data_IF_828567753566
#
_entry.id   IF_828567753566
#
_cell.length_a   1.000
_cell.length_b   1.000
_cell.length_c   1.000
_cell.angle_alpha   90.00
_cell.angle_beta   90.00
_cell.angle_gamma   90.00
#
_symmetry.space_group_name_H-M   'P 1'
#
loop_
_entity.id
_entity.type
_entity.pdbx_description
1 polymer ?
#
# COMPACT_ATOMS: atom_id res chain seq x y z
N UNK A 1 15.01 -6.99 -5.75
CA UNK A 1 14.50 -5.25 -5.88
C UNK A 1 14.29 -5.07 -7.40
N UNK A 2 14.77 -4.87 -8.12
CA UNK A 2 14.98 -4.11 -9.76
C UNK A 2 13.60 -4.44 -10.60
N UNK A 3 13.02 -5.38 -10.64
CA UNK A 3 12.10 -5.51 -11.06
C UNK A 3 10.30 -4.91 -10.69
N UNK A 4 10.29 -4.42 -9.53
CA UNK A 4 9.30 -3.47 -9.12
C UNK A 4 9.77 -2.57 -9.12
N UNK A 5 11.04 -1.59 -9.11
CA UNK A 5 10.82 -0.53 -9.85
C UNK A 5 10.67 -0.62 -11.47
N UNK A 6 11.35 -1.09 -12.05
CA UNK A 6 10.30 -1.30 -13.50
C UNK A 6 9.42 -1.33 -13.84
N UNK A 7 8.60 -2.25 -13.05
CA UNK A 7 6.96 -1.79 -12.89
C UNK A 7 6.43 -0.86 -13.24
N UNK A 8 7.22 -0.27 -11.82
CA UNK A 8 6.33 0.94 -11.54
C UNK A 8 6.93 2.05 -12.69
N UNK A 9 8.09 2.19 -13.08
CA UNK A 9 8.72 3.12 -14.10
C UNK A 9 7.68 3.15 -15.15
N UNK A 10 7.42 1.90 -15.88
CA UNK A 10 6.36 1.58 -16.88
C UNK A 10 4.87 2.09 -17.29
N UNK A 11 4.44 1.93 -15.58
CA UNK A 11 3.34 2.60 -14.97
C UNK A 11 3.17 3.80 -15.45
N UNK A 12 4.34 4.21 -14.88
CA UNK A 12 4.79 5.93 -14.97
C UNK A 12 4.89 6.74 -16.40
N UNK A 13 5.25 5.73 -17.46
CA UNK A 13 5.67 6.10 -18.86
C UNK A 13 4.75 5.92 -19.64
N UNK A 14 4.15 4.98 -19.56
CA UNK A 14 2.72 4.75 -20.08
C UNK A 14 1.76 5.72 -19.78
N UNK A 15 1.33 6.04 -18.64
CA UNK A 15 0.46 7.28 -18.44
C UNK A 15 0.89 8.19 -18.79
N UNK A 16 2.59 9.37 -18.81
CA UNK A 16 2.74 9.93 -19.58
C UNK A 16 2.43 10.11 -21.12
N UNK A 17 2.56 9.25 -21.73
CA UNK A 17 2.62 9.05 -23.21
C UNK A 17 1.05 8.78 -23.66
N UNK A 18 -0.51 8.77 -22.43
CA UNK A 18 -1.58 8.61 -22.38
C UNK A 18 -2.04 10.70 -22.54
N UNK A 19 -0.88 10.70 -21.53
CA UNK A 19 -1.26 12.90 -21.22
C UNK A 19 -0.57 13.56 -22.25
N UNK A 20 -0.02 13.08 -23.15
CA UNK A 20 0.74 13.52 -24.22
C UNK A 20 -0.24 13.74 -25.50
N UNK A 21 -0.43 12.29 -25.57
CA UNK A 21 -1.50 11.88 -26.58
C UNK A 21 -2.85 12.32 -26.62
N UNK A 22 -3.71 12.20 -25.34
CA UNK A 22 -5.03 12.40 -25.17
C UNK A 22 -4.85 13.70 -24.23
N UNK A 23 -3.62 14.51 -23.58
CA UNK A 23 -4.13 15.79 -23.05
C UNK A 23 -4.34 15.08 -21.55
N UNK A 24 -4.98 14.19 -20.55
CA UNK A 24 -5.67 13.22 -19.54
C UNK A 24 -4.99 11.89 -19.64
N UNK A 25 -4.79 11.73 -18.37
CA UNK A 25 -4.48 10.59 -17.90
C UNK A 25 -5.65 9.37 -17.36
N UNK A 26 -6.73 10.16 -17.00
CA UNK A 26 -7.70 9.62 -16.47
C UNK A 26 -8.31 8.35 -17.07
N UNK A 27 -8.29 7.15 -16.93
CA UNK A 27 -9.36 5.93 -17.40
C UNK A 27 -10.07 5.50 -16.16
N UNK A 28 -10.95 5.72 -17.05
CA UNK A 28 -12.74 5.36 -16.53
C UNK A 28 -12.71 3.63 -16.25
N UNK A 29 -14.13 3.66 -15.25
CA UNK A 29 -14.17 2.29 -15.51
C UNK A 29 -15.73 1.97 -15.58
N UNK A 30 -15.98 1.28 -16.58
CA UNK A 30 -17.29 1.11 -16.92
C UNK A 30 -18.09 -0.42 -15.48
N UNK A 31 -19.43 -0.45 -15.83
CA UNK A 31 -19.75 -1.57 -15.17
C UNK A 31 -19.45 -2.68 -15.18
N UNK A 32 -19.26 -2.68 -16.58
CA UNK A 32 -18.85 -4.42 -16.63
C UNK A 32 -17.27 -4.38 -16.47
N UNK A 33 -16.64 -3.60 -16.07
CA UNK A 33 -14.76 -3.77 -16.05
C UNK A 33 -14.26 -3.00 -17.06
N UNK A 34 -14.73 -2.65 -18.68
CA UNK A 34 -13.87 -2.17 -19.46
C UNK A 34 -13.44 -0.62 -19.33
N UNK A 35 -12.36 -0.71 -19.88
CA UNK A 35 -11.62 0.47 -19.63
C UNK A 35 -12.06 1.23 -20.54
N UNK A 36 -12.68 2.58 -20.44
CA UNK A 36 -13.07 3.98 -20.82
C UNK A 36 -11.33 4.74 -20.86
N UNK A 37 -10.88 5.07 -21.98
CA UNK A 37 -9.67 6.00 -22.09
C UNK A 37 -10.23 7.15 -22.53
N UNK A 38 -9.08 8.24 -22.32
CA UNK A 38 -9.54 9.70 -22.64
C UNK A 38 -9.86 9.86 -24.31
N UNK A 39 -10.36 10.69 -24.55
CA UNK A 39 -10.64 10.74 -26.32
C UNK A 39 -9.64 12.05 -26.29
N UNK A 40 -9.29 11.84 -28.19
CA UNK A 40 -8.54 12.95 -28.76
C UNK A 40 -9.21 14.30 -28.67
N UNK A 41 -8.78 14.97 -27.67
CA UNK A 41 -9.15 16.58 -28.20
C UNK A 41 -8.63 16.97 -29.44
N UNK A 42 -9.40 17.68 -30.35
CA UNK A 42 -9.97 18.23 -31.49
C UNK A 42 -9.14 19.61 -31.60
N UNK A 43 -9.02 20.08 -30.27
CA UNK A 43 -8.37 21.63 -30.16
C UNK A 43 -7.11 21.83 -30.18
N UNK A 44 -6.15 20.93 -31.03
CA UNK A 44 -4.78 20.86 -30.72
C UNK A 44 -4.12 22.26 -31.38
N UNK A 45 -4.51 23.45 -31.66
CA UNK A 45 -3.72 24.56 -31.89
C UNK A 45 -3.93 25.57 -30.83
N UNK A 46 -4.86 25.63 -30.04
CA UNK A 46 -5.16 26.63 -28.88
C UNK A 46 -4.80 26.00 -27.73
N UNK A 47 -4.56 25.02 -27.45
CA UNK A 47 -4.30 24.30 -26.01
C UNK A 47 -2.82 23.57 -25.58
N UNK A 48 -2.25 23.92 -27.10
CA UNK A 48 -0.54 23.35 -27.32
C UNK A 48 0.12 24.30 -26.46
N UNK A 49 0.05 25.59 -26.35
CA UNK A 49 1.13 26.12 -25.94
C UNK A 49 0.48 26.29 -24.03
N UNK A 50 -0.32 25.60 -23.65
CA UNK A 50 -0.65 25.68 -22.75
C UNK A 50 -0.70 24.12 -21.79
N UNK A 51 -0.38 23.29 -22.80
CA UNK A 51 -0.03 21.91 -22.21
C UNK A 51 1.21 21.61 -22.00
N UNK A 52 2.10 22.35 -22.89
CA UNK A 52 3.25 22.56 -22.49
C UNK A 52 4.04 23.01 -21.06
N UNK A 53 2.76 23.73 -20.27
CA UNK A 53 3.48 24.25 -19.21
C UNK A 53 3.62 23.10 -17.60
N UNK A 54 2.75 21.87 -17.64
CA UNK A 54 2.50 21.16 -16.62
C UNK A 54 3.16 20.03 -16.56
N UNK A 55 4.52 19.82 -16.01
CA UNK A 55 4.88 18.52 -16.05
C UNK A 55 4.64 17.14 -15.26
N UNK A 56 4.47 16.23 -15.69
CA UNK A 56 3.32 14.73 -15.30
C UNK A 56 4.14 15.02 -13.35
N UNK A 57 3.52 14.04 -13.19
CA UNK A 57 4.39 13.00 -11.86
C UNK A 57 5.69 12.54 -12.14
N UNK A 58 6.33 12.44 -11.46
CA UNK A 58 7.78 12.12 -11.60
C UNK A 58 7.39 10.92 -10.55
N UNK A 59 8.50 9.39 -11.01
CA UNK A 59 8.28 8.57 -9.89
C UNK A 59 8.67 8.38 -8.76
N UNK A 60 9.14 9.34 -7.81
CA UNK A 60 9.64 9.58 -6.79
C UNK A 60 8.28 10.50 -6.28
N UNK A 61 7.44 11.39 -6.85
CA UNK A 61 6.21 12.03 -6.61
C UNK A 61 4.90 10.99 -6.66
N UNK A 62 4.98 10.04 -7.53
CA UNK A 62 3.90 8.83 -7.29
C UNK A 62 4.33 7.97 -6.13
N UNK A 63 5.22 7.51 -6.23
CA UNK A 63 6.39 7.08 -4.31
C UNK A 63 5.54 7.46 -3.07
N UNK A 64 6.00 8.62 -3.23
CA UNK A 64 5.49 9.52 -1.91
C UNK A 64 4.01 9.44 -1.80
N UNK A 65 3.57 9.78 -3.26
CA UNK A 65 1.85 9.85 -3.54
C UNK A 65 0.77 8.22 -2.71
N UNK A 66 1.90 7.04 -3.22
CA UNK A 66 1.17 5.98 -2.77
C UNK A 66 1.46 5.20 -1.04
N UNK A 67 2.88 5.76 -0.77
CA UNK A 67 3.30 6.05 0.49
C UNK A 67 2.34 6.42 1.46
N UNK A 68 1.84 7.67 1.12
CA UNK A 68 0.84 8.79 1.83
C UNK A 68 -0.54 7.60 2.34
N UNK A 69 -0.92 7.22 0.74
CA UNK A 69 -2.30 6.71 1.01
C UNK A 69 -1.74 5.02 1.74
N UNK A 70 -0.97 4.19 1.51
CA UNK A 70 -0.76 3.42 3.01
C UNK A 70 -0.46 3.82 3.82
N UNK A 71 -0.53 4.68 4.35
CA UNK A 71 -0.38 5.60 5.75
C UNK A 71 -2.00 5.89 6.19
N UNK A 72 -2.97 6.10 5.12
CA UNK A 72 -4.54 6.36 5.72
C UNK A 72 -4.86 4.99 5.30
N UNK A 73 -4.48 3.76 4.06
CA UNK A 73 -5.35 2.92 4.84
C UNK A 73 -5.53 2.15 6.30
N UNK A 74 -4.34 2.05 6.73
CA UNK A 74 -4.40 2.44 8.51
C UNK A 74 -5.32 3.22 9.00
N UNK A 75 -5.08 4.70 9.06
CA UNK A 75 -6.10 5.36 9.55
C UNK A 75 -7.73 4.86 9.50
N UNK A 76 -8.01 4.81 8.10
CA UNK A 76 -9.31 4.57 7.88
C UNK A 76 -9.62 3.05 8.63
N UNK A 77 -8.43 1.79 8.56
CA UNK A 77 -9.12 0.81 9.21
C UNK A 77 -8.47 0.84 10.57
N UNK A 78 -8.80 1.33 11.19
CA UNK A 78 -8.45 1.68 12.92
C UNK A 78 -9.75 3.02 13.31
N UNK A 79 -10.35 3.58 12.05
CA UNK A 79 -11.12 4.34 12.50
C UNK A 79 -12.45 3.26 12.63
N UNK A 80 -12.44 2.72 11.59
CA UNK A 80 -13.60 1.69 11.63
C UNK A 80 -12.93 0.38 12.28
N UNK A 81 -12.03 0.11 13.12
CA UNK A 81 -12.00 -0.82 13.86
C UNK A 81 -11.36 -2.06 13.45
N UNK A 82 -11.00 -2.24 12.14
CA UNK A 82 -11.20 -3.02 11.30
C UNK A 82 -9.72 -3.76 11.98
N UNK A 83 -9.93 -5.66 11.99
CA UNK A 83 -9.01 -6.64 12.49
C UNK A 83 -7.43 -6.11 11.38
N UNK A 84 -6.43 -6.50 12.10
CA UNK A 84 -5.32 -5.91 11.23
C UNK A 84 -5.26 -7.13 9.72
N UNK A 85 -5.84 -8.26 10.17
CA UNK A 85 -5.79 -8.97 8.58
C UNK A 85 -6.14 -7.92 7.55
N UNK A 86 -7.73 -7.32 7.74
CA UNK A 86 -8.12 -6.76 7.11
C UNK A 86 -6.80 -5.78 6.45
N UNK A 87 -6.69 -4.84 6.76
CA UNK A 87 -5.35 -3.50 6.68
C UNK A 87 -4.45 -4.23 6.25
N UNK A 88 -3.96 -5.38 6.45
CA UNK A 88 -2.95 -6.12 5.76
C UNK A 88 -3.20 -6.92 4.08
N UNK A 89 -4.43 -7.13 4.22
CA UNK A 89 -4.61 -7.37 2.97
C UNK A 89 -5.33 -6.20 1.88
N UNK A 90 -6.13 -5.42 2.58
CA UNK A 90 -5.85 -4.06 1.88
C UNK A 90 -4.85 -3.08 1.49
N UNK A 91 -3.54 -3.21 2.23
CA UNK A 91 -1.95 -3.00 1.46
C UNK A 91 -1.87 -3.14 0.89
N UNK A 92 -1.33 -4.98 0.84
CA UNK A 92 -1.33 -5.62 -0.46
C UNK A 92 -2.23 -5.30 -1.75
N UNK A 93 -3.57 -5.32 -1.72
CA UNK A 93 -3.93 -4.97 -2.46
C UNK A 93 -4.06 -3.56 -3.79
N UNK A 94 -3.79 -2.87 -2.62
CA UNK A 94 -3.10 -1.22 -2.72
C UNK A 94 -2.41 -1.53 -3.61
N UNK A 95 -0.95 -1.84 -2.83
CA UNK A 95 0.39 -2.13 -3.65
C UNK A 95 0.21 -3.10 -4.85
N UNK A 96 -0.16 -4.08 -5.20
CA UNK A 96 -0.57 -4.89 -6.14
C UNK A 96 -0.75 -4.32 -7.32
N UNK A 97 -2.16 -3.14 -7.20
CA UNK A 97 -2.77 -2.51 -7.80
C UNK A 97 -1.76 -1.83 -8.52
N UNK A 98 -1.38 -0.70 -8.12
CA UNK A 98 0.10 0.02 -8.28
C UNK A 98 1.12 -0.23 -8.76
N UNK A 99 1.38 -1.84 -9.00
CA UNK A 99 2.26 -2.46 -9.61
C UNK A 99 2.35 -1.96 -11.27
N UNK A 100 0.79 -1.96 -11.78
CA UNK A 100 0.39 -2.11 -12.92
C UNK A 100 0.11 -1.04 -13.24
N UNK A 101 -0.98 -0.09 -12.40
CA UNK A 101 -1.56 1.37 -12.71
C UNK A 101 -0.51 2.48 -12.09
N UNK A 102 -0.55 3.66 -12.95
CA UNK A 102 -0.26 4.66 -12.02
C UNK A 102 -1.31 5.43 -11.54
N UNK A 103 -0.77 6.39 -10.44
CA UNK A 103 -1.81 7.44 -9.53
C UNK A 103 -2.34 8.33 -10.63
N UNK A 104 -1.40 8.66 -11.19
CA UNK A 104 -2.22 9.41 -12.72
C UNK A 104 -3.51 8.80 -13.82
N UNK A 105 -3.36 7.41 -13.33
CA UNK A 105 -4.76 7.04 -14.34
C UNK A 105 -5.96 6.61 -13.38
N UNK A 106 -5.66 6.30 -11.98
CA UNK A 106 -6.44 5.43 -10.95
C UNK A 106 -6.23 6.55 -9.66
N UNK A 107 -7.16 7.16 -9.05
CA UNK A 107 -6.72 7.88 -8.27
C UNK A 107 -6.44 7.42 -6.67
N UNK A 108 -5.64 7.56 -6.08
CA UNK A 108 -5.17 6.48 -4.71
C UNK A 108 -6.17 6.44 -3.99
N UNK A 109 -6.89 7.54 -3.75
CA UNK A 109 -7.64 8.06 -2.77
C UNK A 109 -9.36 6.80 -2.68
N UNK A 110 -9.66 6.81 -4.30
CA UNK A 110 -10.87 5.97 -4.83
C UNK A 110 -10.05 4.47 -4.12
N UNK A 111 -9.21 4.24 -5.22
CA UNK A 111 -8.19 2.73 -5.13
C UNK A 111 -8.08 1.66 -3.67
N UNK A 112 -7.50 3.28 -2.80
CA UNK A 112 -7.60 3.03 -1.40
C UNK A 112 -8.85 2.14 -0.77
N UNK A 113 -9.92 3.12 -1.09
CA UNK A 113 -11.34 2.64 -0.74
C UNK A 113 -11.79 1.17 -0.97
N UNK A 114 -11.66 1.67 -2.23
CA UNK A 114 -12.03 0.36 -3.04
C UNK A 114 -11.21 -0.99 -2.37
N UNK A 115 -9.93 -0.92 -2.22
CA UNK A 115 -9.19 -2.14 -1.66
C UNK A 115 -9.40 -2.48 -0.04
N UNK A 116 -9.82 -1.35 0.53
CA UNK A 116 -10.32 -1.73 2.08
C UNK A 116 -11.73 -2.31 1.69
N UNK A 117 -12.64 -1.99 1.14
CA UNK A 117 -13.52 -2.49 0.65
C UNK A 117 -13.99 -4.23 0.34
N UNK A 118 -12.96 -4.48 -0.50
CA UNK A 118 -12.73 -5.70 -1.41
C UNK A 118 -12.04 -6.86 -0.58
N UNK A 119 -11.11 -5.94 0.76
CA UNK A 119 -10.47 -6.87 1.50
C UNK A 119 -11.23 -7.34 2.74
N UNK A 120 -12.27 -6.42 3.08
CA UNK A 120 -13.45 -7.16 3.93
C UNK A 120 -14.46 -8.17 3.51
N UNK A 121 -14.32 -8.04 2.19
CA UNK A 121 -14.96 -8.88 1.43
C UNK A 121 -14.40 -10.62 1.51
N UNK A 122 -13.03 -10.48 1.05
CA UNK A 122 -12.41 -11.36 0.93
C UNK A 122 -12.03 -11.89 2.64
N UNK A 123 -11.85 -10.93 3.49
CA UNK A 123 -11.72 -11.88 5.10
C UNK A 123 -13.17 -12.16 5.58
N UNK A 124 -14.29 -12.24 5.01
CA UNK A 124 -15.35 -12.42 5.56
C UNK A 124 -16.24 -11.25 6.71
N UNK A 125 -15.20 -10.22 6.09
CA UNK A 125 -16.00 -8.56 7.06
C UNK A 125 -16.82 -8.05 6.28
N UNK A 126 -18.27 -7.94 6.73
CA UNK A 126 -19.24 -7.31 6.20
C UNK A 126 -19.17 -5.62 6.50
N UNK A 127 -19.03 -4.90 6.11
CA UNK A 127 -18.90 -3.52 5.76
C UNK A 127 -19.89 -3.08 4.69
N UNK A 128 -20.97 -2.23 4.04
CA UNK A 128 -21.51 -1.72 3.21
C UNK A 128 -20.09 -0.44 2.40
N UNK A 129 -20.62 -0.76 1.33
CA UNK A 129 -19.66 0.73 0.62
C UNK A 129 -20.36 2.02 0.73
N UNK A 130 -21.59 2.15 1.51
CA UNK A 130 -21.82 3.36 1.47
C UNK A 130 -21.36 3.54 3.42
N UNK A 131 -21.37 2.83 4.17
CA UNK A 131 -20.67 3.38 5.30
C UNK A 131 -19.21 3.16 5.14
N UNK A 132 -18.57 2.92 4.41
CA UNK A 132 -17.20 3.33 4.37
C UNK A 132 -17.52 4.34 3.60
N UNK A 133 -17.84 5.17 2.28
CA UNK A 133 -18.03 5.97 1.54
C UNK A 133 -18.11 7.07 2.46
N UNK A 134 -19.42 6.96 3.69
CA UNK A 134 -19.80 7.85 4.84
C UNK A 134 -18.59 8.39 5.70
N UNK A 135 -17.97 7.38 5.94
CA UNK A 135 -16.84 7.94 6.87
C UNK A 135 -15.81 8.33 6.46
N UNK A 136 -15.63 8.31 4.69
CA UNK A 136 -14.74 9.12 4.36
C UNK A 136 -14.77 10.48 3.36
N UNK A 137 -16.27 11.12 3.65
CA UNK A 137 -17.00 11.91 2.77
C UNK A 137 -16.73 11.51 1.09
N UNK A 138 -16.67 10.90 0.92
CA UNK A 138 -16.96 9.88 -0.49
C UNK A 138 -17.86 9.34 -1.22
N UNK A 139 -18.29 9.29 -2.35
CA UNK A 139 -19.57 8.51 -2.64
C UNK A 139 -19.24 7.40 -3.08
N UNK A 140 -19.93 6.73 -2.28
CA UNK A 140 -20.06 5.03 -2.27
C UNK A 140 -19.82 4.42 -3.79
N UNK A 141 -20.27 4.81 -5.01
CA UNK A 141 -20.32 4.44 -6.03
C UNK A 141 -18.97 4.75 -6.86
N UNK A 142 -18.17 5.47 -6.33
CA UNK A 142 -16.90 5.40 -6.92
C UNK A 142 -16.39 4.20 -6.25
N UNK A 143 -16.98 3.69 -4.94
CA UNK A 143 -15.94 2.19 -4.11
C UNK A 143 -16.92 1.47 -5.35
N UNK A 144 -17.98 1.47 -5.50
CA UNK A 144 -19.01 -0.18 -6.81
C UNK A 144 -17.75 -0.40 -8.06
N UNK A 145 -17.98 1.26 -8.43
CA UNK A 145 -17.54 1.22 -9.94
C UNK A 145 -16.06 0.73 -10.25
N UNK A 146 -15.22 0.77 -8.96
CA UNK A 146 -13.40 0.64 -9.00
C UNK A 146 -13.32 -0.87 -8.66
N UNK A 147 -14.53 -1.66 -8.20
CA UNK A 147 -13.94 -2.55 -7.57
C UNK A 147 -13.66 -3.81 -8.56
N UNK A 148 -14.43 -3.92 -10.11
CA UNK A 148 -13.92 -4.70 -10.72
C UNK A 148 -12.28 -4.54 -11.66
N UNK A 149 -11.86 -3.27 -11.55
CA UNK A 149 -10.70 -3.15 -11.99
C UNK A 149 -9.73 -3.50 -11.28
N UNK A 150 -9.91 -3.78 -9.85
CA UNK A 150 -9.36 -3.65 -8.76
C UNK A 150 -9.13 -5.23 -8.56
N UNK A 151 -10.20 -6.12 -8.71
CA UNK A 151 -10.43 -7.61 -8.79
C UNK A 151 -8.92 -8.09 -10.42
N UNK A 152 -9.63 -7.25 -11.34
CA UNK A 152 -9.12 -7.83 -12.63
C UNK A 152 -7.14 -7.25 -12.53
N UNK A 153 -6.95 -6.33 -11.42
CA UNK A 153 -5.69 -6.33 -11.51
C UNK A 153 -5.06 -6.69 -10.67
N UNK A 154 -5.35 -7.28 -9.54
CA UNK A 154 -4.96 -8.46 -8.94
C UNK A 154 -4.86 -9.97 -9.62
N UNK A 155 -5.86 -9.92 -10.52
CA UNK A 155 -5.54 -11.16 -11.42
C UNK A 155 -6.52 -12.35 -11.04
N UNK A 156 -7.61 -11.71 -9.86
CA UNK A 156 -8.07 -12.72 -8.84
C UNK A 156 -7.09 -13.21 -7.60
N UNK A 157 -6.54 -13.10 -7.41
CA UNK A 157 -5.53 -13.71 -6.72
C UNK A 157 -5.61 -12.67 -5.33
N UNK A 158 -6.96 -13.12 -4.31
CA UNK A 158 -7.14 -12.34 -3.27
C UNK A 158 -6.77 -12.79 -2.08
N UNK A 159 -6.30 -14.24 -1.83
CA UNK A 159 -5.79 -14.87 -0.49
C UNK A 159 -4.59 -13.85 -0.62
N UNK A 160 -4.37 -13.26 0.91
CA UNK A 160 -2.89 -12.58 1.11
C UNK A 160 -3.16 -13.26 2.48
N UNK A 161 -1.59 -14.05 2.41
CA UNK A 161 -0.75 -14.36 3.66
C UNK A 161 0.12 -13.09 4.27
N UNK A 162 -0.57 -13.16 5.43
CA UNK A 162 -0.12 -11.40 6.76
C UNK A 162 0.78 -12.15 7.74
N UNK A 163 1.87 -11.58 8.09
CA UNK A 163 3.08 -11.93 9.38
C UNK A 163 2.27 -12.09 10.43
N UNK A 164 1.31 -11.77 10.65
CA UNK A 164 0.51 -12.00 11.93
C UNK A 164 0.53 -13.32 12.26
N UNK A 165 0.00 -14.12 11.84
CA UNK A 165 -0.45 -15.65 12.18
C UNK A 165 1.05 -16.01 12.60
N UNK A 166 1.89 -16.07 11.83
CA UNK A 166 3.31 -16.16 11.82
C UNK A 166 4.07 -15.87 13.21
N UNK A 167 3.64 -14.55 13.24
CA UNK A 167 3.86 -14.28 15.00
C UNK A 167 3.74 -14.91 16.03
N UNK A 168 1.99 -15.47 15.54
CA UNK A 168 1.64 -15.70 16.64
C UNK A 168 2.00 -17.41 17.22
N UNK A 169 2.45 -17.65 15.75
CA UNK A 169 2.99 -19.13 15.37
C UNK A 169 4.47 -19.15 16.82
N UNK A 170 5.31 -18.55 16.18
CA UNK A 170 6.58 -18.18 16.43
C UNK A 170 6.37 -17.75 18.40
N UNK A 171 5.58 -16.61 18.84
CA UNK A 171 5.25 -16.25 20.40
C UNK A 171 4.87 -17.62 20.71
N UNK A 172 4.09 -18.24 20.24
CA UNK A 172 3.87 -19.67 20.86
C UNK A 172 5.27 -20.71 21.06
N UNK A 173 6.44 -20.96 20.14
CA UNK A 173 7.18 -21.61 19.92
C UNK A 173 8.52 -21.09 21.31
N UNK A 174 8.38 -19.77 20.64
CA UNK A 174 9.39 -18.89 21.85
C UNK A 174 8.74 -19.12 23.84
N UNK A 175 7.41 -19.33 23.62
CA UNK A 175 7.16 -19.67 25.06
C UNK A 175 7.53 -20.96 25.82
N UNK A 176 7.59 -22.02 24.44
CA UNK A 176 8.03 -23.35 25.21
C UNK A 176 9.63 -23.47 25.14
N UNK A 177 10.01 -22.42 24.30
CA UNK A 177 11.42 -22.38 24.50
C UNK A 177 11.91 -21.49 26.06
N UNK A 178 10.92 -20.56 26.52
CA UNK A 178 11.56 -20.09 27.49
C UNK A 178 11.16 -20.66 28.59
N UNK A 179 10.60 -21.82 28.83
CA UNK A 179 9.68 -22.43 29.83
C UNK A 179 10.98 -23.03 30.67
N UNK A 180 11.82 -23.00 30.79
CA UNK A 180 12.87 -23.40 31.23
C UNK A 180 13.73 -22.22 31.92
N UNK A 181 13.34 -21.07 31.99
CA UNK A 181 13.70 -20.20 32.84
C UNK A 181 12.49 -19.18 33.09
N UNK A 182 11.85 -19.63 34.54
CA UNK A 182 10.70 -18.86 35.12
C UNK A 182 10.90 -17.95 35.45
N UNK A 183 10.08 -16.64 34.88
CA UNK A 183 10.05 -15.29 34.64
C UNK A 183 10.11 -14.21 33.62
N UNK A 184 10.12 -14.78 32.68
CA UNK A 184 9.24 -13.77 31.50
C UNK A 184 8.58 -13.31 30.58
N UNK A 185 7.62 -14.10 31.06
CA UNK A 185 5.90 -14.31 30.29
C UNK A 185 5.33 -13.14 30.36
N UNK A 186 5.54 -11.90 31.17
CA UNK A 186 4.96 -10.16 31.10
C UNK A 186 5.75 -9.63 30.12
N UNK A 187 7.27 -9.91 29.63
CA UNK A 187 8.11 -9.48 28.69
C UNK A 187 7.57 -10.30 27.23
N UNK A 188 7.39 -11.26 27.53
CA UNK A 188 6.98 -12.28 26.35
C UNK A 188 5.37 -11.72 25.64
N UNK A 189 4.57 -11.31 26.67
CA UNK A 189 3.35 -10.37 25.70
C UNK A 189 3.71 -8.95 25.26
N UNK A 190 5.01 -8.02 26.05
CA UNK A 190 5.41 -7.21 25.37
C UNK A 190 6.09 -6.94 24.38
N UNK A 191 6.72 -8.23 23.92
CA UNK A 191 7.50 -8.41 23.39
C UNK A 191 5.97 -8.86 21.60
N UNK A 192 5.41 -9.68 22.29
CA UNK A 192 4.31 -10.05 21.32
C UNK A 192 3.48 -8.61 20.70
N UNK A 193 3.33 -8.19 21.26
CA UNK A 193 2.45 -6.87 20.62
C UNK A 193 3.71 -5.49 20.06
N UNK A 194 4.78 -5.49 21.10
CA UNK A 194 5.32 -4.83 20.02
C UNK A 194 6.20 -5.49 18.38
N UNK A 195 6.18 -6.76 18.30
CA UNK A 195 6.39 -7.38 17.17
C UNK A 195 5.15 -7.35 15.92
N UNK A 196 3.78 -7.01 16.50
CA UNK A 196 2.79 -6.89 15.78
C UNK A 196 2.48 -5.15 15.43
N UNK A 197 3.29 -4.29 16.21
CA UNK A 197 3.68 -2.86 15.76
C UNK A 197 4.95 -2.84 14.33
N UNK A 198 5.77 -3.37 15.03
CA UNK A 198 6.91 -3.34 13.48
C UNK A 198 6.30 -4.21 12.22
N UNK A 199 5.48 -5.29 12.13
CA UNK A 199 4.81 -6.03 11.30
C UNK A 199 3.88 -4.91 10.88
N UNK A 200 3.38 -4.31 11.30
CA UNK A 200 2.33 -3.05 10.73
C UNK A 200 3.16 -1.71 10.05
N UNK A 201 4.25 -1.44 10.93
CA UNK A 201 5.30 -0.74 9.98
C UNK A 201 6.16 -1.15 8.89
N UNK A 202 6.71 -2.67 9.15
CA UNK A 202 6.85 -3.45 7.91
C UNK A 202 5.63 -3.62 6.62
N UNK A 203 4.74 -3.98 6.90
CA UNK A 203 3.68 -4.06 6.07
C UNK A 203 3.44 -2.70 4.76
N UNK A 204 3.88 -1.67 5.43
CA UNK A 204 4.08 -0.48 4.84
C UNK A 204 5.38 -0.03 3.92
N UNK A 205 6.16 -1.14 4.09
CA UNK A 205 7.57 -0.58 3.03
C UNK A 205 7.33 -2.35 1.99
N UNK A 206 7.89 -2.01 0.96
CA UNK A 206 8.34 -3.15 -0.09
C UNK A 206 8.38 -4.67 0.68
N UNK A 207 9.03 -4.77 1.52
CA UNK A 207 9.32 -6.15 2.12
C UNK A 207 8.11 -6.96 2.02
N UNK A 208 6.83 -6.28 2.23
CA UNK A 208 5.45 -7.01 2.13
C UNK A 208 5.12 -7.96 0.78
N UNK A 209 5.86 -7.45 -0.48
CA UNK A 209 5.64 -8.18 -1.23
C UNK A 209 7.07 -8.98 -1.82
N UNK A 210 8.06 -8.76 -1.06
CA UNK A 210 9.33 -9.26 -1.29
C UNK A 210 9.81 -10.67 -0.64
N UNK A 211 9.13 -10.71 0.71
CA UNK A 211 9.73 -11.74 1.25
C UNK A 211 8.23 -12.59 1.90
N UNK A 212 8.65 -13.58 2.53
CA UNK A 212 7.34 -14.55 3.18
C UNK A 212 6.73 -13.97 4.15
N UNK A 213 5.68 -13.94 4.60
CA UNK A 213 5.12 -13.64 5.89
C UNK A 213 6.14 -14.25 7.11
N UNK A 214 6.45 -15.51 7.33
CA UNK A 214 7.29 -16.05 8.07
C UNK A 214 8.60 -15.38 8.63
N UNK A 215 9.26 -14.60 7.20
CA UNK A 215 10.30 -14.31 7.51
C UNK A 215 10.27 -12.43 7.77
N UNK A 216 9.10 -11.84 7.22
CA UNK A 216 8.82 -10.39 8.07
C UNK A 216 8.24 -10.97 9.56
N UNK A 217 7.49 -11.65 9.55
CA UNK A 217 7.22 -12.30 10.95
C UNK A 217 8.94 -12.35 12.02
N UNK A 218 9.73 -13.24 11.46
CA UNK A 218 10.82 -13.15 12.26
C UNK A 218 11.62 -11.99 12.65
N UNK A 219 11.82 -11.09 11.13
CA UNK A 219 12.09 -9.56 11.48
C UNK A 219 11.29 -8.78 12.46
N UNK A 220 10.22 -9.06 12.41
CA UNK A 220 9.72 -8.11 13.53
C UNK A 220 9.85 -8.68 14.75
N UNK A 221 9.76 -9.79 14.83
CA UNK A 221 10.04 -10.29 15.98
C UNK A 221 11.75 -9.92 17.01
N UNK A 222 12.60 -10.20 15.75
CA UNK A 222 14.24 -9.45 16.04
C UNK A 222 14.13 -8.05 16.88
N UNK A 223 13.68 -7.20 16.08
CA UNK A 223 13.68 -6.00 16.46
C UNK A 223 13.20 -5.71 17.63
N UNK A 224 11.46 -6.56 18.06
CA UNK A 224 10.90 -6.46 19.07
C UNK A 224 11.69 -7.34 20.35
N UNK A 225 12.36 -8.29 20.04
CA UNK A 225 13.30 -8.83 21.33
C UNK A 225 14.67 -7.57 21.39
N UNK A 226 14.97 -6.60 20.40
CA UNK A 226 16.16 -5.63 20.65
C UNK A 226 15.52 -4.95 22.11
N UNK A 227 14.33 -4.60 22.33
CA UNK A 227 13.97 -3.81 22.99
C UNK A 227 13.03 -4.58 24.15
N UNK A 228 12.75 -5.79 23.81
CA UNK A 228 12.42 -6.47 25.11
C UNK A 228 13.08 -7.84 24.96
N UNK A 229 14.57 -7.97 25.39
CA UNK A 229 15.40 -9.09 25.33
C UNK A 229 14.80 -10.79 25.89
N UNK A 230 13.86 -11.12 25.44
CA UNK A 230 13.34 -12.17 25.61
C UNK A 230 13.93 -13.35 25.72
N UNK A 231 14.69 -13.82 24.35
CA UNK A 231 15.56 -14.77 23.68
C UNK A 231 16.81 -14.76 23.50
N UNK A 232 17.74 -15.28 23.44
CA UNK A 232 18.23 -14.86 22.37
C UNK A 232 18.22 -15.57 21.37
N UNK A 233 17.71 -14.24 20.49
CA UNK A 233 17.08 -14.76 19.24
C UNK A 233 18.29 -15.45 17.98
N UNK A 234 19.92 -15.31 18.15
CA UNK A 234 20.31 -16.02 17.36
C UNK A 234 20.02 -18.01 17.53
N UNK A 235 20.18 -18.07 18.91
CA UNK A 235 19.92 -19.36 19.63
C UNK A 235 18.60 -20.03 19.04
N UNK A 236 18.00 -19.08 19.45
CA UNK A 236 16.23 -19.47 18.76
C UNK A 236 16.20 -19.82 17.43
N UNK A 237 16.82 -19.10 16.64
CA UNK A 237 16.81 -19.46 15.17
C UNK A 237 17.45 -20.64 14.84
N UNK A 238 18.55 -20.62 15.40
CA UNK A 238 19.60 -21.94 15.18
C UNK A 238 18.49 -23.29 15.18
N UNK A 239 17.58 -23.21 16.78
CA UNK A 239 16.92 -23.94 17.51
C UNK A 239 15.73 -24.38 16.35
N UNK A 240 15.53 -23.88 15.81
CA UNK A 240 14.04 -23.42 14.74
C UNK A 240 14.38 -24.09 13.60
N UNK A 241 15.60 -23.91 12.91
CA UNK A 241 16.23 -24.03 11.71
C UNK A 241 16.44 -25.41 11.99
N UNK A 242 17.68 -26.17 12.85
CA UNK A 242 17.75 -27.48 13.03
C UNK A 242 16.54 -28.44 12.87
N UNK A 243 15.29 -28.25 13.91
CA UNK A 243 13.90 -28.81 13.46
C UNK A 243 13.49 -28.98 12.35
N UNK A 244 13.14 -28.45 11.16
CA UNK A 244 12.68 -27.72 9.95
C UNK A 244 13.65 -28.32 8.83
N UNK A 245 14.87 -27.64 8.38
CA UNK A 245 15.78 -27.91 8.11
C UNK A 245 17.19 -27.89 7.73
N UNK A 246 17.60 -29.04 8.18
CA UNK A 246 18.80 -29.31 8.70
C UNK A 246 20.56 -28.89 7.65
N UNK A 247 19.73 -28.87 6.26
CA UNK A 247 20.08 -28.70 5.43
C UNK A 247 20.94 -27.10 5.15
N UNK A 248 20.04 -26.13 5.84
CA UNK A 248 19.73 -24.57 5.38
C UNK A 248 20.83 -23.33 6.49
N UNK A 249 21.40 -23.24 5.93
CA UNK A 249 22.18 -22.81 6.49
C UNK A 249 21.77 -21.15 7.33
N UNK A 250 21.97 -21.05 8.56
CA UNK A 250 21.42 -20.09 8.97
C UNK A 250 22.03 -18.24 8.75
N UNK A 251 23.01 -18.18 8.24
CA UNK A 251 23.73 -16.89 7.76
C UNK A 251 22.75 -16.23 6.51
N UNK A 252 21.88 -17.22 5.66
CA UNK A 252 21.58 -16.48 4.75
C UNK A 252 20.15 -16.17 5.17
N UNK A 253 19.36 -16.53 6.15
CA UNK A 253 18.42 -16.16 6.87
C UNK A 253 18.34 -14.98 7.28
N UNK A 254 19.25 -14.32 8.03
CA UNK A 254 19.88 -13.36 8.97
C UNK A 254 20.41 -12.26 7.41
N UNK A 255 20.71 -13.00 6.38
CA UNK A 255 20.39 -11.55 5.21
C UNK A 255 19.62 -11.52 4.88
N UNK A 256 18.16 -12.05 4.93
CA UNK A 256 16.94 -11.51 4.63
C UNK A 256 16.56 -10.72 5.72
N UNK A 257 16.71 -11.15 7.14
CA UNK A 257 16.07 -10.45 8.00
C UNK A 257 16.36 -8.71 7.87
N UNK A 258 18.26 -8.59 7.34
CA UNK A 258 19.00 -7.54 7.35
C UNK A 258 18.52 -6.42 6.27
N UNK A 259 17.91 -7.30 5.10
CA UNK A 259 17.22 -6.49 4.42
C UNK A 259 15.94 -6.06 4.75
N UNK A 260 15.18 -6.69 4.94
CA UNK A 260 13.94 -5.92 5.82
C UNK A 260 13.96 -5.11 6.70
N UNK A 261 15.29 -5.16 7.94
CA UNK A 261 15.60 -3.86 8.65
C UNK A 261 16.11 -2.88 8.35
N UNK A 262 16.42 -3.01 7.22
CA UNK A 262 17.37 -1.82 6.36
C UNK A 262 15.93 -0.97 5.68
N UNK A 263 14.70 -2.29 4.90
CA UNK A 263 13.66 -1.31 4.08
C UNK A 263 12.81 -0.83 5.75
N UNK A 264 12.81 -0.97 6.84
CA UNK A 264 11.62 -0.79 7.75
C UNK A 264 12.75 1.07 8.32
N UNK A 265 13.74 0.79 8.49
CA UNK A 265 14.56 1.70 8.83
C UNK A 265 14.37 3.09 7.58
N UNK A 266 14.53 2.69 6.53
CA UNK A 266 14.15 3.95 5.68
C UNK A 266 12.90 4.16 5.14
N UNK A 267 12.05 3.45 5.98
CA UNK A 267 10.47 4.43 6.01
C UNK A 267 10.36 5.25 6.34
N UNK A 268 10.15 6.09 5.06
CA UNK A 268 9.03 7.64 5.44
C UNK A 268 8.37 7.79 5.45
N UNK A 269 7.65 8.48 6.29
CA UNK A 269 6.16 9.03 6.58
C UNK A 269 6.03 9.81 5.93
N UNK A 270 5.31 9.93 4.42
CA UNK A 270 4.83 11.69 4.23
C UNK A 270 3.75 12.42 4.68
N UNK A 271 4.06 13.81 5.10
CA UNK A 271 3.40 14.69 5.38
C UNK A 271 2.17 14.86 4.38
N UNK A 272 0.98 15.98 4.98
CA UNK A 272 0.15 16.44 4.26
C UNK A 272 0.48 17.60 3.16
N UNK A 273 1.62 17.97 4.28
CA UNK A 273 2.77 19.64 3.71
C UNK A 273 3.13 18.77 1.93
N UNK A 274 3.99 17.81 1.77
CA UNK A 274 4.38 17.20 0.83
C UNK A 274 3.30 16.51 -0.09
N UNK A 275 2.07 16.36 0.31
CA UNK A 275 0.86 16.20 -1.00
C UNK A 275 0.73 17.24 -1.64
N UNK A 276 0.87 18.78 -0.94
CA UNK A 276 0.00 20.42 -1.60
C UNK A 276 0.51 20.45 -2.94
N UNK A 277 1.71 20.15 -3.06
CA UNK A 277 2.24 20.00 -4.54
C UNK A 277 1.71 19.50 -5.94
N UNK A 278 1.80 17.80 -5.14
CA UNK A 278 1.43 16.64 -5.73
C UNK A 278 0.52 16.55 -6.29
N UNK A 279 -0.59 16.75 -4.95
CA UNK A 279 -2.27 16.61 -5.66
C UNK A 279 -2.68 17.60 -6.70
N UNK A 280 -1.99 18.97 -6.88
CA UNK A 280 -2.49 20.11 -7.04
C UNK A 280 -1.40 19.29 -8.88
N UNK A 281 -0.70 18.92 -9.01
CA UNK A 281 -0.25 17.87 -10.34
C UNK A 281 -1.22 17.22 -10.64
N UNK A 282 -1.66 16.17 -9.77
CA UNK A 282 -2.31 14.98 -10.41
C UNK A 282 -3.77 15.50 -10.81
N UNK A 283 -4.23 16.32 -10.26
CA UNK A 283 -5.74 16.78 -10.37
C UNK A 283 -4.93 17.48 -11.68
N UNK A 284 -4.14 18.11 -12.14
CA UNK A 284 -4.03 18.56 -13.51
C UNK A 284 -3.91 17.65 -14.98
N UNK A 285 -3.04 16.36 -14.54
CA UNK A 285 -2.62 15.19 -15.28
C UNK A 285 -4.22 14.21 -15.75
N UNK A 286 -5.09 14.37 -15.01
CA UNK A 286 -6.19 13.46 -14.68
C UNK A 286 -7.47 14.58 -15.41
N UNK A 287 -7.41 16.00 -14.67
CA UNK A 287 -8.56 16.28 -15.70
C UNK A 287 -7.75 17.89 -15.54
N UNK A 288 -7.68 18.52 -17.02
CA UNK A 288 -7.29 19.71 -17.26
C UNK A 288 -8.14 20.78 -17.28
N UNK A 289 -9.65 20.28 -17.45
CA UNK A 289 -10.59 21.17 -18.36
C UNK A 289 -11.46 21.63 -16.87
N UNK A 290 -11.06 21.28 -15.69
CA UNK A 290 -12.02 21.44 -14.44
C UNK A 290 -11.22 22.55 -13.99
N UNK A 291 -10.07 23.11 -14.51
CA UNK A 291 -9.09 24.13 -13.64
C UNK A 291 -10.08 25.56 -14.79
N UNK A 292 -10.36 25.00 -15.91
CA UNK A 292 -10.99 26.22 -16.57
C UNK A 292 -12.52 26.70 -15.92
N UNK A 293 -13.41 25.85 -15.74
CA UNK A 293 -14.49 26.07 -15.07
C UNK A 293 -14.65 26.85 -13.84
N UNK A 294 -13.28 26.70 -12.83
CA UNK A 294 -13.40 27.04 -11.54
C UNK A 294 -12.89 28.55 -11.95
N UNK A 295 -11.92 29.39 -13.18
CA UNK A 295 -11.49 29.99 -13.27
C UNK A 295 -12.64 31.03 -13.81
N UNK A 296 -13.26 30.82 -14.54
CA UNK A 296 -14.23 31.24 -15.52
C UNK A 296 -15.90 31.77 -14.52
N UNK A 297 -15.98 30.85 -13.15
CA UNK A 297 -16.73 31.06 -12.00
C UNK A 297 -16.24 32.43 -11.42
N UNK A 298 -15.08 32.37 -11.00
CA UNK A 298 -14.09 33.19 -10.14
C UNK A 298 -14.25 34.89 -11.02
N UNK A 299 -14.42 34.99 -12.31
CA UNK A 299 -13.93 36.03 -13.14
C UNK A 299 -15.44 36.46 -13.31
N UNK A 300 -16.62 35.86 -13.28
CA UNK A 300 -18.32 36.01 -13.36
C UNK A 300 -19.16 36.35 -11.97
N UNK A 301 -18.50 35.95 -10.75
CA UNK A 301 -18.76 36.47 -9.76
C UNK A 301 -17.73 37.79 -9.31
N UNK A 302 -16.96 38.55 -10.15
CA UNK A 302 -16.42 40.14 -9.39
C UNK A 302 -16.78 41.05 -10.38
N UNK A 303 -18.16 40.33 -11.96
CA UNK A 303 -18.77 41.30 -12.47
C UNK A 303 -19.83 41.77 -11.92
#
# INVERSE_FOLDING_TARGET
>A
MNCMKDKYKAANHRAKQMLEKYGATRVDVDLDGSLAYPELQSDVKENAEKHSRTKPLKIDEEQLLRAFYEFKIQDVCDAFKFPRKIQATALIYFKRFYLQWSVMEHHPKDIMLTCIYTACKAEENHVSAEELGKGIDQDHQVILNNEMIVLQSLGFDLIVYSPYRSIDGFINDMEDFIYSNNGQLQYLKDLHETAKMVADKTMRTEASLLFSPGQLALAALRRANEEYPVVNFERYLNSVLSRQHPARPVPELTKYLDAIDQMVNNLVTPTAADMKHIDRKLKYCRDPGSHEKSKKRKHRSKD
#
